data_IF_708393092520
#
_entry.id   IF_708393092520
#
_cell.length_a   1.000
_cell.length_b   1.000
_cell.length_c   1.000
_cell.angle_alpha   90.00
_cell.angle_beta   90.00
_cell.angle_gamma   90.00
#
_symmetry.space_group_name_H-M   'P 1'
#
loop_
_entity.id
_entity.type
_entity.pdbx_description
1 polymer ?
#
# COMPACT_ATOMS: atom_id res chain seq x y z
N UNK A 1 8.16 -7.92 8.00
CA UNK A 1 7.01 -6.95 8.34
C UNK A 1 7.09 -5.54 8.00
N UNK A 2 6.49 -4.95 7.08
CA UNK A 2 6.38 -3.46 6.81
C UNK A 2 5.09 -2.46 7.61
N UNK A 3 5.46 -1.22 7.40
CA UNK A 3 4.89 -0.71 7.75
C UNK A 3 4.24 0.69 7.45
N UNK A 4 3.42 1.45 7.18
CA UNK A 4 3.17 2.22 6.15
C UNK A 4 2.22 3.50 7.56
N UNK A 5 2.01 4.44 6.88
CA UNK A 5 1.56 5.90 7.02
C UNK A 5 -0.21 5.17 6.68
N UNK A 6 -1.59 4.96 7.00
CA UNK A 6 -2.48 4.82 6.55
C UNK A 6 -3.34 5.50 5.94
N UNK A 7 -2.93 6.51 6.08
CA UNK A 7 -3.69 8.37 5.25
C UNK A 7 -3.71 7.98 3.82
N UNK A 8 -2.15 7.15 3.94
CA UNK A 8 -1.98 7.09 1.88
C UNK A 8 -2.36 5.55 1.74
N UNK A 9 -2.96 4.54 2.02
CA UNK A 9 -3.56 3.63 1.77
C UNK A 9 -4.75 3.29 1.60
N UNK A 10 -4.93 2.89 0.38
CA UNK A 10 -6.18 3.15 -0.54
C UNK A 10 -7.03 1.23 -0.36
N UNK A 11 -7.35 1.17 0.69
CA UNK A 11 -7.83 -0.07 1.21
C UNK A 11 -6.89 -0.86 1.13
N UNK A 12 -8.01 -2.18 2.07
CA UNK A 12 -7.17 -3.41 1.62
C UNK A 12 -6.60 -3.77 0.47
N UNK A 13 -7.06 -3.89 -0.50
CA UNK A 13 -6.55 -4.15 -1.96
C UNK A 13 -5.44 -3.61 -2.46
N UNK A 14 -4.97 -2.21 -2.00
CA UNK A 14 -4.09 -1.90 -2.03
C UNK A 14 -2.76 -2.48 -1.47
N UNK A 15 -2.59 -2.76 -0.72
CA UNK A 15 -1.65 -4.04 0.19
C UNK A 15 -1.42 -4.94 -0.42
N UNK A 16 -2.87 -5.72 -0.65
CA UNK A 16 -3.07 -7.42 -1.11
C UNK A 16 -1.70 -7.20 -1.99
N UNK A 17 -2.32 -6.39 -3.39
CA UNK A 17 -1.81 -6.56 -4.59
C UNK A 17 -0.18 -5.75 -4.47
N UNK A 18 0.31 -5.13 -3.47
CA UNK A 18 1.37 -4.75 -3.47
C UNK A 18 2.41 -5.78 -2.33
N UNK A 19 1.18 -7.02 -1.78
CA UNK A 19 1.79 -7.67 -1.48
C UNK A 19 2.35 -9.32 -2.42
N UNK A 20 1.71 -9.07 -3.10
CA UNK A 20 1.04 -10.09 -3.91
C UNK A 20 2.15 -9.96 -5.12
N UNK A 21 2.66 -8.70 -5.63
CA UNK A 21 3.19 -7.85 -6.59
C UNK A 21 4.84 -8.26 -6.23
N UNK A 22 5.32 -8.14 -4.83
CA UNK A 22 6.52 -8.04 -3.98
C UNK A 22 6.80 -9.62 -4.04
N UNK A 23 5.83 -10.56 -3.87
CA UNK A 23 6.15 -11.82 -3.29
C UNK A 23 6.23 -12.34 -4.91
N UNK A 24 6.02 -12.20 -5.90
CA UNK A 24 5.63 -12.59 -7.21
C UNK A 24 7.53 -12.32 -8.03
N UNK A 25 7.83 -10.77 -7.62
CA UNK A 25 9.08 -10.44 -8.01
C UNK A 25 10.22 -11.07 -7.28
N UNK A 26 9.99 -11.59 -5.78
CA UNK A 26 11.17 -12.43 -5.11
C UNK A 26 11.14 -13.76 -5.92
N UNK A 27 10.06 -14.59 -5.96
CA UNK A 27 9.73 -15.42 -6.61
C UNK A 27 10.86 -15.62 -7.87
N UNK A 28 10.41 -14.57 -8.79
CA UNK A 28 11.02 -14.75 -10.40
C UNK A 28 12.56 -14.18 -10.24
N UNK A 29 13.12 -13.78 -9.12
CA UNK A 29 14.41 -12.64 -9.72
C UNK A 29 14.52 -11.79 -9.97
N UNK A 30 13.56 -11.13 -10.33
CA UNK A 30 13.26 -9.41 -10.55
C UNK A 30 13.02 -8.89 -10.02
N UNK A 31 13.24 -8.94 -8.33
CA UNK A 31 13.02 -8.20 -7.35
C UNK A 31 14.07 -6.20 -7.59
N UNK A 32 13.20 -5.63 -6.93
CA UNK A 32 14.36 -4.13 -6.45
C UNK A 32 15.02 -4.20 -6.01
N UNK A 33 14.53 -4.42 -4.58
CA UNK A 33 15.16 -4.35 -3.63
C UNK A 33 15.54 -6.11 -2.75
N UNK A 34 16.66 -6.63 -2.55
CA UNK A 34 16.74 -7.24 -1.83
C UNK A 34 15.82 -7.66 -0.19
N UNK A 35 15.20 -6.88 0.29
CA UNK A 35 14.49 -7.02 1.07
C UNK A 35 13.11 -7.41 1.11
N UNK A 36 12.46 -7.70 1.57
CA UNK A 36 10.73 -8.07 0.95
C UNK A 36 10.40 -7.08 1.08
N UNK A 37 10.45 -6.91 2.59
CA UNK A 37 9.61 -5.69 3.34
C UNK A 37 9.84 -4.29 2.75
N UNK A 38 10.79 -4.04 2.50
CA UNK A 38 11.17 -3.03 1.44
C UNK A 38 10.60 -2.69 0.06
N UNK A 39 10.58 -4.22 -0.73
CA UNK A 39 9.66 -4.64 -2.16
C UNK A 39 8.01 -4.26 -1.41
N UNK A 40 7.85 -4.42 -0.88
CA UNK A 40 6.43 -4.21 -0.72
C UNK A 40 6.04 -3.05 -0.62
N UNK A 41 7.34 -2.46 0.01
CA UNK A 41 6.63 -0.86 0.24
C UNK A 41 7.12 -0.09 -1.38
N UNK A 42 8.15 -0.66 -2.00
CA UNK A 42 8.45 -0.24 -3.16
C UNK A 42 6.94 -0.45 -4.25
N UNK A 43 6.35 -1.60 -4.15
CA UNK A 43 5.38 -1.57 -4.76
C UNK A 43 4.09 -1.03 -4.61
N UNK A 44 3.46 -0.74 -3.02
CA UNK A 44 2.81 0.21 -2.71
C UNK A 44 2.73 1.51 -3.33
N UNK A 45 3.83 2.20 -2.52
CA UNK A 45 4.51 3.47 -3.34
C UNK A 45 3.91 3.78 -4.83
N UNK A 46 4.61 2.77 -5.49
CA UNK A 46 4.74 2.05 -7.03
C UNK A 46 6.02 3.28 -7.48
N UNK A 47 6.82 3.26 -6.57
CA UNK A 47 8.16 3.98 -6.71
C UNK A 47 9.58 2.29 -6.70
N UNK A 48 10.47 3.08 -8.11
CA UNK A 48 11.36 2.27 -8.13
C UNK A 48 12.87 2.43 -7.29
N UNK A 49 12.70 4.07 -6.26
CA UNK A 49 13.79 3.95 -5.35
C UNK A 49 12.84 4.23 -4.58
N UNK A 50 13.83 3.49 -3.46
CA UNK A 50 13.22 3.33 -2.10
C UNK A 50 13.00 4.85 -1.15
N UNK A 51 14.14 5.84 -1.47
CA UNK A 51 14.55 6.83 -0.49
C UNK A 51 12.34 7.64 -0.86
N UNK A 52 12.27 7.62 -1.88
CA UNK A 52 11.15 8.29 -2.40
C UNK A 52 9.45 7.03 -2.04
N UNK A 53 9.87 5.84 -2.25
CA UNK A 53 8.96 5.17 -1.00
C UNK A 53 8.49 5.29 0.30
N UNK A 54 9.74 5.52 0.76
CA UNK A 54 9.66 6.28 2.41
C UNK A 54 8.97 7.58 2.35
N UNK A 55 9.40 8.42 1.46
CA UNK A 55 9.09 9.87 1.49
C UNK A 55 7.55 9.85 1.75
N UNK A 56 7.02 8.92 0.75
CA UNK A 56 5.65 8.37 0.40
C UNK A 56 4.80 8.13 1.31
N UNK A 57 5.53 6.71 1.52
CA UNK A 57 4.25 5.87 1.86
C UNK A 57 5.19 5.48 3.37
N UNK A 58 6.37 6.27 4.11
CA UNK A 58 7.06 5.54 5.34
C UNK A 58 6.09 5.97 6.33
N UNK A 59 6.05 5.68 7.42
CA UNK A 59 5.85 6.15 8.79
C UNK A 59 6.82 7.36 8.94
N UNK A 60 5.69 8.46 9.82
CA UNK A 60 6.57 10.32 9.92
C UNK A 60 5.99 9.76 11.81
N UNK A 61 7.01 10.90 12.29
CA UNK A 61 6.59 11.09 13.86
C UNK A 61 5.15 11.40 13.96
N UNK A 62 4.58 11.91 13.47
CA UNK A 62 3.22 12.49 13.44
C UNK A 62 2.28 11.84 12.98
N UNK A 63 2.53 10.81 12.92
CA UNK A 63 1.25 9.37 12.54
C UNK A 63 0.71 8.62 13.62
N UNK A 64 -0.65 8.94 14.08
CA UNK A 64 -1.30 8.28 14.58
C UNK A 64 -1.95 7.16 13.85
N UNK A 65 -1.90 6.68 12.90
CA UNK A 65 -2.64 5.50 12.26
C UNK A 65 -1.83 4.88 11.35
N UNK A 66 -1.83 3.70 11.40
CA UNK A 66 -0.35 3.22 10.33
C UNK A 66 -0.89 1.97 10.30
N UNK A 67 -1.00 1.48 8.73
CA UNK A 67 -1.08 -0.15 8.37
C UNK A 67 0.10 -0.69 8.31
N UNK A 68 -0.44 -2.08 8.93
CA UNK A 68 1.03 -3.19 8.84
C UNK A 68 0.65 -4.32 8.35
N UNK A 69 1.61 -4.78 7.68
CA UNK A 69 1.87 -5.92 6.71
C UNK A 69 2.78 -6.94 7.39
N UNK A 70 2.21 -7.93 7.59
CA UNK A 70 2.88 -9.08 8.40
C UNK A 70 2.94 -10.42 7.45
N UNK A 71 4.08 -10.93 6.80
CA UNK A 71 4.51 -11.87 5.82
C UNK A 71 5.28 -13.10 6.78
N UNK A 72 5.03 -14.58 6.98
CA UNK A 72 5.38 -15.61 7.56
C UNK A 72 4.67 -16.96 6.71
N UNK A 73 5.88 -17.46 6.53
CA UNK A 73 6.01 -18.78 6.31
C UNK A 73 4.69 -20.26 7.11
N UNK A 74 4.45 -19.57 8.56
CA UNK A 74 3.50 -20.31 8.95
C UNK A 74 2.82 -19.18 9.19
N UNK A 75 1.70 -19.44 9.94
CA UNK A 75 0.12 -19.15 10.23
C UNK A 75 0.78 -18.46 12.09
N UNK A 76 1.40 -19.60 12.43
CA UNK A 76 1.16 -19.32 14.29
C UNK A 76 2.91 -18.41 13.94
N UNK A 77 3.82 -18.28 13.38
CA UNK A 77 4.77 -16.82 13.05
C UNK A 77 3.71 -15.46 12.73
N UNK A 78 3.13 -15.62 11.95
CA UNK A 78 2.32 -14.34 12.08
C UNK A 78 1.35 -13.98 13.44
N UNK A 79 0.91 -14.99 13.73
CA UNK A 79 0.47 -14.21 15.32
C UNK A 79 1.12 -14.09 16.15
N UNK A 80 2.19 -14.48 16.50
CA UNK A 80 3.59 -13.93 17.11
C UNK A 80 4.34 -12.70 16.48
N UNK A 81 4.18 -12.76 15.47
CA UNK A 81 4.29 -10.91 14.81
C UNK A 81 3.76 -10.20 15.54
N UNK A 82 2.15 -10.85 14.98
CA UNK A 82 1.54 -9.07 14.89
C UNK A 82 1.24 -8.86 16.52
N UNK A 83 1.42 -10.25 18.00
CA UNK A 83 1.48 -9.94 19.54
C UNK A 83 2.54 -9.02 19.30
N UNK A 84 3.84 -9.24 18.80
CA UNK A 84 4.86 -8.30 19.36
C UNK A 84 4.89 -7.20 18.72
N UNK A 85 4.53 -6.41 17.17
CA UNK A 85 3.84 -5.45 16.97
C UNK A 85 2.66 -4.64 17.62
N UNK A 86 1.53 -5.61 18.02
CA UNK A 86 0.76 -4.59 19.03
C UNK A 86 1.47 -4.07 20.55
N UNK A 87 2.47 -5.50 20.50
CA UNK A 87 2.79 -4.59 22.55
C UNK A 87 3.97 -3.52 21.83
N UNK A 88 4.55 -3.33 20.78
CA UNK A 88 5.72 -2.02 20.39
C UNK A 88 4.66 -0.59 19.92
N UNK A 89 3.74 -0.89 19.27
CA UNK A 89 2.86 -0.39 18.92
C UNK A 89 2.28 0.88 20.26
N UNK A 90 1.91 0.10 21.06
CA UNK A 90 0.52 0.52 22.23
C UNK A 90 -0.56 1.20 21.73
N UNK A 91 -0.73 0.63 20.87
CA UNK A 91 -1.87 1.23 19.81
C UNK A 91 -3.27 0.34 19.55
N UNK A 92 -4.56 0.78 19.48
CA UNK A 92 -5.61 -0.11 18.99
C UNK A 92 -5.38 -0.84 17.72
N UNK A 93 -5.54 -2.12 17.73
CA UNK A 93 -5.98 -2.80 16.29
C UNK A 93 -7.78 -2.49 15.60
N UNK A 94 -7.37 -1.44 14.66
CA UNK A 94 -8.86 -0.94 14.01
C UNK A 94 -8.56 -1.09 12.46
N UNK A 95 -9.40 -2.05 12.00
CA UNK A 95 -9.42 -2.34 10.09
C UNK A 95 -10.10 -1.05 9.72
N UNK A 96 -10.56 -0.15 10.24
CA UNK A 96 -11.60 0.89 9.77
C UNK A 96 -10.28 1.88 9.37
N UNK A 97 -9.19 2.06 9.50
CA UNK A 97 -7.93 2.64 9.57
C UNK A 97 -7.94 2.47 7.95
N UNK A 98 -8.11 1.52 7.20
CA UNK A 98 -7.82 1.13 5.79
C UNK A 98 -9.09 1.61 5.13
N UNK A 99 -10.47 1.64 5.51
CA UNK A 99 -11.52 2.58 4.59
C UNK A 99 -11.34 3.96 4.45
N UNK A 100 -11.66 4.21 3.02
CA UNK A 100 -11.72 5.14 2.69
C UNK A 100 -12.82 6.27 2.87
N UNK A 101 -12.57 7.43 3.05
CA UNK A 101 -13.34 8.54 3.20
C UNK A 101 -12.53 9.55 1.67
N UNK A 102 -13.60 10.91 2.08
CA UNK A 102 -13.42 11.80 1.04
C UNK A 102 -12.42 12.29 1.35
N UNK A 103 -11.53 12.89 2.74
CA UNK A 103 -9.98 13.54 3.15
C UNK A 103 -9.02 12.41 2.42
N UNK A 104 -9.25 11.43 2.94
CA UNK A 104 -8.12 10.33 2.53
C UNK A 104 -8.04 10.08 0.76
N UNK A 105 -9.08 9.56 0.25
CA UNK A 105 -9.16 10.05 -1.26
C UNK A 105 -8.38 11.21 -2.27
N UNK A 106 -8.54 12.49 -0.93
CA UNK A 106 -7.94 13.58 -1.76
C UNK A 106 -7.00 13.46 -1.59
N UNK A 107 -6.23 13.07 0.00
CA UNK A 107 -4.47 12.96 0.22
C UNK A 107 -4.10 11.94 -0.65
N UNK A 108 -4.46 11.25 -0.95
CA UNK A 108 -4.15 9.82 -1.98
C UNK A 108 -4.10 10.13 -3.25
N UNK A 109 -4.61 10.66 -3.59
CA UNK A 109 -4.64 11.90 -5.09
C UNK A 109 -3.71 12.89 -5.04
N UNK A 110 -3.43 13.31 -4.64
CA UNK A 110 -2.65 14.80 -4.09
C UNK A 110 -1.29 13.67 -3.98
N UNK A 111 -0.99 12.91 -3.39
CA UNK A 111 0.56 12.31 -3.15
C UNK A 111 0.35 11.51 -4.66
N UNK A 112 -0.34 10.43 -4.76
CA UNK A 112 -0.18 10.11 -6.05
C UNK A 112 -0.44 10.87 -7.12
N UNK A 113 -0.61 11.98 -7.45
CA UNK A 113 -1.04 12.62 -8.47
C UNK A 113 -2.06 11.92 -9.53
N UNK A 114 -3.19 11.83 -8.76
CA UNK A 114 -4.13 10.99 -9.60
C UNK A 114 -5.12 12.20 -9.91
N UNK A 115 -5.56 12.82 -11.15
CA UNK A 115 -6.17 13.70 -11.56
C UNK A 115 -7.88 13.16 -12.18
N UNK A 116 -8.32 14.15 -12.60
CA UNK A 116 -10.19 14.26 -12.31
C UNK A 116 -10.11 13.25 -13.90
N UNK A 117 -9.17 13.57 -14.90
CA UNK A 117 -9.64 12.61 -16.17
C UNK A 117 -9.30 11.52 -15.96
N UNK A 118 -8.05 10.77 -15.17
CA UNK A 118 -7.65 9.44 -15.21
C UNK A 118 -9.26 9.11 -14.57
N UNK A 119 -9.65 9.66 -13.31
CA UNK A 119 -10.95 9.03 -12.38
C UNK A 119 -11.51 9.00 -13.18
N UNK A 120 -12.46 9.69 -14.04
CA UNK A 120 -13.43 9.84 -15.18
C UNK A 120 -13.77 8.40 -16.02
N UNK A 121 -11.95 7.97 -16.85
CA UNK A 121 -11.76 7.21 -17.66
C UNK A 121 -12.08 6.09 -17.17
N UNK A 122 -11.67 5.62 -15.98
CA UNK A 122 -12.12 4.72 -15.12
C UNK A 122 -13.37 4.25 -14.65
N UNK A 123 -13.95 5.34 -14.45
CA UNK A 123 -15.40 5.50 -13.48
C UNK A 123 -16.71 4.88 -15.31
N UNK A 124 -16.19 5.54 -16.38
CA UNK A 124 -16.80 5.11 -17.23
C UNK A 124 -16.61 3.95 -17.86
N UNK A 125 -15.58 3.20 -17.35
CA UNK A 125 -15.43 1.87 -17.67
C UNK A 125 -16.01 0.31 -16.80
N UNK A 126 -16.40 0.88 -15.85
CA UNK A 126 -16.68 0.29 -14.61
C UNK A 126 -17.97 -0.21 -13.95
N UNK A 127 -18.33 1.06 -13.96
CA UNK A 127 -19.85 1.14 -13.32
C UNK A 127 -19.76 0.45 -12.17
N UNK A 128 -20.52 1.34 -11.11
CA UNK A 128 -20.40 1.15 -9.18
C UNK A 128 -18.82 1.34 -8.90
N UNK A 129 -18.59 1.76 -7.72
CA UNK A 129 -17.36 1.91 -6.86
C UNK A 129 -17.45 3.39 -6.70
N UNK A 130 -17.94 4.28 -7.23
CA UNK A 130 -17.02 5.83 -7.04
C UNK A 130 -16.15 6.48 -7.31
N UNK A 131 -15.58 7.50 -6.26
CA UNK A 131 -14.32 7.77 -6.59
C UNK A 131 -13.45 6.78 -5.73
N UNK A 132 -13.55 7.08 -4.96
CA UNK A 132 -12.40 5.34 -4.05
C UNK A 132 -12.35 4.25 -4.66
N UNK A 133 -13.44 3.61 -5.30
CA UNK A 133 -13.02 2.37 -6.28
C UNK A 133 -11.92 2.81 -7.61
N UNK A 134 -12.51 3.90 -7.86
CA UNK A 134 -11.16 4.57 -9.17
C UNK A 134 -10.30 5.01 -8.56
N UNK A 135 -10.01 5.47 -7.14
CA UNK A 135 -8.33 5.66 -6.85
C UNK A 135 -7.96 4.29 -6.37
N UNK A 136 -8.73 3.28 -5.28
CA UNK A 136 -7.82 2.34 -5.88
C UNK A 136 -7.13 1.38 -6.83
N UNK A 137 -8.24 1.88 -7.79
CA UNK A 137 -7.88 0.68 -9.35
C UNK A 137 -6.46 1.14 -9.77
N UNK A 138 -6.61 2.83 -9.89
CA UNK A 138 -5.59 3.57 -10.84
C UNK A 138 -4.34 3.36 -9.78
N UNK A 139 -4.23 2.88 -8.23
CA UNK A 139 -2.68 2.88 -7.77
C UNK A 139 -2.95 1.51 -7.93
N UNK A 140 -3.95 0.38 -7.89
CA UNK A 140 -2.96 -1.00 -8.34
C UNK A 140 -2.49 -1.41 -9.28
N UNK A 141 -2.53 0.01 -10.53
CA UNK A 141 -2.71 -0.38 -11.94
C UNK A 141 -1.00 0.58 -11.90
N UNK A 142 -0.55 1.19 -11.27
CA UNK A 142 0.54 1.38 -11.08
C UNK A 142 1.55 0.63 -10.40
N UNK A 143 1.03 -0.03 -9.49
CA UNK A 143 1.91 -1.00 -9.09
C UNK A 143 2.27 -1.96 -10.12
N UNK A 144 1.52 -2.37 -10.41
CA UNK A 144 0.93 -3.52 -11.45
C UNK A 144 2.55 -3.14 -12.66
N UNK A 145 2.50 -2.08 -13.02
CA UNK A 145 3.21 -1.66 -13.70
C UNK A 145 4.56 -0.79 -13.62
N UNK A 146 5.13 -1.08 -12.51
CA UNK A 146 5.83 -1.00 -11.63
C UNK A 146 7.40 -1.76 -11.94
N UNK A 147 7.59 -3.14 -12.49
CA UNK A 147 8.33 -3.85 -13.37
C UNK A 147 8.55 -3.27 -14.46
N UNK A 148 7.61 -2.45 -15.31
CA UNK A 148 7.74 -2.01 -16.99
C UNK A 148 8.30 -0.72 -17.30
N UNK A 149 8.76 -0.40 -15.71
CA UNK A 149 9.80 0.98 -15.60
C UNK A 149 11.18 0.95 -15.47
N UNK A 150 11.95 -0.24 -16.06
CA UNK A 150 13.26 -0.23 -15.71
C UNK A 150 13.98 -0.10 -16.94
#
# INVERSE_FOLDING_TARGET
MQIFNAKFIAGYEHLYFAVLNALTAFKNGFNISKNLAMEVLLFASAQTQINKAIETLGVKPDVSEVAVVIISDSKDGAEVALRVVSELLSGERSDSVLELNEDKVKAIRELFGITDPEIEAVSKRLGEGGVEGAVTRLIIEREALLPTQR
#
